data_IF_479218957874
#
_entry.id   IF_479218957874
#
_cell.length_a   1.000
_cell.length_b   1.000
_cell.length_c   1.000
_cell.angle_alpha   90.00
_cell.angle_beta   90.00
_cell.angle_gamma   90.00
#
_symmetry.space_group_name_H-M   'P 1'
#
loop_
_entity.id
_entity.type
_entity.pdbx_description
1 polymer ?
#
# COMPACT_ATOMS: atom_id res chain seq x y z
N UNK A 1 19.07 10.87 -7.11
CA UNK A 1 18.10 10.88 -8.25
C UNK A 1 16.56 10.80 -7.40
N UNK A 2 15.26 11.41 -8.17
CA UNK A 2 13.80 12.06 -7.45
C UNK A 2 13.23 10.55 -7.95
N UNK A 3 12.95 9.93 -7.09
CA UNK A 3 12.01 8.69 -7.38
C UNK A 3 10.42 8.81 -6.85
N UNK A 4 9.45 8.38 -7.35
CA UNK A 4 8.42 8.46 -7.10
C UNK A 4 7.76 7.61 -7.08
N UNK A 5 7.05 6.96 -5.62
CA UNK A 5 6.71 5.52 -5.65
C UNK A 5 4.92 5.69 -5.42
N UNK A 6 3.78 5.05 -6.46
CA UNK A 6 3.09 5.05 -6.44
C UNK A 6 2.26 3.56 -6.08
N UNK A 7 1.55 3.80 -4.61
CA UNK A 7 1.37 2.49 -4.25
C UNK A 7 -0.67 2.71 -4.03
N UNK A 8 -1.12 1.24 -3.59
CA UNK A 8 -1.78 1.27 -2.74
C UNK A 8 -1.88 1.45 -1.58
N UNK A 9 -3.22 2.14 -1.23
CA UNK A 9 -3.69 2.21 0.19
C UNK A 9 -4.17 0.69 0.88
N UNK A 10 -3.13 -0.20 0.69
CA UNK A 10 -2.92 -1.01 1.62
C UNK A 10 -2.07 -1.72 2.42
N UNK A 11 -2.46 -3.00 2.83
CA UNK A 11 -1.28 -3.39 3.56
C UNK A 11 -0.08 -4.28 3.38
N UNK A 12 -0.51 -4.94 1.75
CA UNK A 12 0.86 -4.92 1.10
C UNK A 12 1.74 -4.33 0.69
N UNK A 13 0.96 -3.26 0.30
CA UNK A 13 2.05 -2.33 -0.13
C UNK A 13 2.90 -1.12 0.85
N UNK A 14 1.60 -1.17 2.11
CA UNK A 14 2.58 -0.75 3.20
C UNK A 14 3.39 -1.26 3.87
N UNK A 15 3.56 -2.52 3.94
CA UNK A 15 4.64 -3.42 4.24
C UNK A 15 5.68 -3.81 3.00
N UNK A 16 5.73 -3.76 1.84
CA UNK A 16 6.39 -3.10 0.76
C UNK A 16 7.50 -2.14 0.92
N UNK A 17 6.49 -0.97 1.28
CA UNK A 17 7.26 0.28 1.13
C UNK A 17 8.57 0.14 2.69
N UNK A 18 7.65 -0.33 3.63
CA UNK A 18 8.46 -0.40 4.71
C UNK A 18 10.03 -0.94 4.41
N UNK A 19 10.22 -2.11 3.15
CA UNK A 19 11.07 -2.77 3.35
C UNK A 19 11.80 -1.94 2.08
N UNK A 20 11.26 -1.26 1.62
CA UNK A 20 12.03 -0.41 0.29
C UNK A 20 12.36 0.94 0.78
N UNK A 21 11.47 1.68 1.38
CA UNK A 21 12.67 3.32 1.58
C UNK A 21 13.61 2.90 2.72
N UNK A 22 13.88 2.00 3.46
CA UNK A 22 15.12 2.65 4.26
C UNK A 22 16.80 2.21 3.37
N UNK A 23 16.19 1.24 2.53
CA UNK A 23 17.32 0.75 1.34
C UNK A 23 17.59 2.03 0.57
N UNK A 24 16.13 2.75 -0.29
CA UNK A 24 16.18 3.76 -0.97
C UNK A 24 16.69 4.96 -0.67
N UNK A 25 16.22 5.72 0.95
CA UNK A 25 16.40 6.83 0.89
C UNK A 25 17.94 7.17 1.77
N UNK A 26 18.93 6.46 1.50
CA UNK A 26 19.99 6.86 1.97
C UNK A 26 20.81 7.50 0.54
N UNK A 27 20.33 7.20 -0.55
CA UNK A 27 21.01 7.50 -1.70
C UNK A 27 20.09 8.37 -2.78
N UNK A 28 18.42 8.66 -2.29
CA UNK A 28 17.48 9.23 -3.33
C UNK A 28 16.58 10.58 -2.65
N UNK A 29 16.11 10.98 -3.05
CA UNK A 29 14.73 11.78 -2.69
C UNK A 29 13.56 11.13 -2.94
N UNK A 30 12.45 10.51 -2.51
CA UNK A 30 11.47 9.97 -2.49
C UNK A 30 10.29 10.72 -2.15
N UNK A 31 9.61 10.07 -3.37
CA UNK A 31 7.93 10.46 -2.93
C UNK A 31 7.59 10.00 -2.80
N UNK A 32 6.46 9.73 -1.74
CA UNK A 32 5.53 8.67 -1.67
C UNK A 32 3.87 9.04 -2.27
N UNK A 33 3.27 8.20 -3.00
CA UNK A 33 1.84 8.47 -3.30
C UNK A 33 0.64 7.62 -3.15
N UNK A 34 -0.12 7.56 -1.94
CA UNK A 34 -1.03 6.15 -1.28
C UNK A 34 -2.46 6.75 -2.29
N UNK A 35 -3.07 5.77 -3.03
CA UNK A 35 -4.46 5.73 -3.59
C UNK A 35 -5.01 4.76 -3.49
N UNK A 36 -6.37 4.61 -3.42
CA UNK A 36 -7.04 3.66 -3.16
C UNK A 36 -7.07 2.05 -4.43
N UNK A 37 -6.57 2.87 -5.59
CA UNK A 37 -6.42 1.73 -6.68
C UNK A 37 -4.98 2.53 -7.76
N UNK A 38 -4.08 1.84 -7.65
CA UNK A 38 -3.04 2.01 -8.29
C UNK A 38 -3.05 0.80 -9.47
N UNK A 39 -3.50 1.27 -10.40
CA UNK A 39 -3.21 0.12 -11.64
C UNK A 39 -4.35 -0.50 -11.79
N UNK A 40 -4.15 -2.06 -12.66
CA UNK A 40 -5.10 -2.72 -13.04
C UNK A 40 -4.78 -4.35 -13.02
N UNK A 41 -4.90 -4.69 -11.73
CA UNK A 41 -4.74 -6.48 -11.26
C UNK A 41 -5.71 -6.98 -11.12
N UNK A 42 -6.25 -8.26 -11.58
CA UNK A 42 -7.13 -9.15 -10.94
C UNK A 42 -6.80 -9.78 -9.97
N UNK A 43 -7.67 -9.67 -8.75
CA UNK A 43 -7.29 -10.10 -7.08
C UNK A 43 -6.82 -11.31 -7.31
N UNK A 44 -5.30 -11.62 -6.70
CA UNK A 44 -4.71 -12.84 -6.55
C UNK A 44 -5.99 -13.49 -5.47
N UNK A 45 -6.05 -14.82 -5.45
CA UNK A 45 -6.64 -15.74 -4.46
C UNK A 45 -6.34 -14.96 -2.85
N UNK A 46 -7.36 -14.20 -2.45
CA UNK A 46 -7.25 -14.13 -0.66
C UNK A 46 -6.75 -12.17 -0.72
N UNK A 47 -6.76 -11.77 -2.13
CA UNK A 47 -6.31 -10.10 -1.69
C UNK A 47 -7.95 -9.57 -1.37
N UNK A 48 -8.96 -9.78 -1.80
CA UNK A 48 -9.88 -9.68 -1.27
C UNK A 48 -10.43 -9.71 0.45
N UNK A 49 -9.66 -11.19 0.44
CA UNK A 49 -10.39 -11.15 2.28
C UNK A 49 -9.39 -10.38 2.92
N UNK A 50 -8.22 -10.12 2.23
CA UNK A 50 -7.19 -9.17 3.40
C UNK A 50 -7.30 -8.21 3.23
N UNK A 51 -7.98 -7.16 2.31
CA UNK A 51 -8.38 -6.23 2.06
C UNK A 51 -9.58 -6.09 2.81
N UNK A 52 -10.32 -6.62 3.41
CA UNK A 52 -12.14 -6.74 4.16
C UNK A 52 -11.44 -7.14 5.63
N UNK A 53 -10.40 -7.28 6.12
CA UNK A 53 -10.41 -7.62 7.29
C UNK A 53 -9.02 -6.20 7.40
N UNK A 54 -8.11 -5.61 6.80
CA UNK A 54 -7.94 -4.78 7.21
C UNK A 54 -8.91 -3.60 6.98
N UNK A 55 -9.75 -3.05 5.92
CA UNK A 55 -9.97 -2.05 5.57
C UNK A 55 -11.19 -2.37 6.27
N UNK A 56 -12.49 -2.67 5.59
CA UNK A 56 -13.82 -2.93 5.89
C UNK A 56 -14.07 -3.07 6.63
N UNK A 57 -13.16 -4.10 7.82
CA UNK A 57 -13.72 -4.40 9.02
C UNK A 57 -13.54 -3.38 10.39
N UNK A 58 -12.07 -2.78 9.90
CA UNK A 58 -11.85 -1.75 11.05
C UNK A 58 -12.56 -0.66 10.84
N UNK A 59 -12.70 -0.40 9.53
CA UNK A 59 -13.07 1.17 9.17
C UNK A 59 -14.42 1.53 9.39
N UNK A 60 -15.16 0.30 9.02
CA UNK A 60 -16.55 0.12 8.62
C UNK A 60 -17.39 -0.29 9.75
N UNK A 61 -17.23 -1.30 10.21
CA UNK A 61 -17.98 -1.86 10.84
C UNK A 61 -17.46 -1.87 12.25
N UNK A 62 -16.60 -2.21 12.70
CA UNK A 62 -16.10 -1.73 14.39
C UNK A 62 -16.07 -0.56 14.63
N UNK A 63 -15.60 -0.06 14.37
CA UNK A 63 -15.31 1.67 14.26
C UNK A 63 -15.70 2.88 13.44
N UNK A 64 -16.90 2.91 12.94
CA UNK A 64 -17.68 3.69 12.37
C UNK A 64 -17.28 5.46 12.66
#
# INVERSE_FOLDING_TARGET
>A
MRITLLTNRDLASNFALNLLLPQLSSSHELHVFCSDRVGSKPAAPGLATASFYEQTLPLELLFP
#
